data_IF_666422848912
#
_entry.id   IF_666422848912
#
_cell.length_a   1.000
_cell.length_b   1.000
_cell.length_c   1.000
_cell.angle_alpha   90.00
_cell.angle_beta   90.00
_cell.angle_gamma   90.00
#
_symmetry.space_group_name_H-M   'P 1'
#
loop_
_entity.id
_entity.type
_entity.pdbx_description
1 polymer ?
#
# COMPACT_ATOMS: atom_id res chain seq x y z
N UNK A 1 -26.97 8.98 -2.49
CA UNK A 1 -26.65 8.03 -2.76
C UNK A 1 -25.79 7.30 -1.85
N UNK A 2 -26.50 5.37 -2.18
CA UNK A 2 -26.06 4.80 -0.76
C UNK A 2 -24.90 4.67 -1.14
N UNK A 3 -24.00 4.49 -0.35
CA UNK A 3 -22.65 3.48 -0.18
C UNK A 3 -22.40 2.08 -0.76
N UNK A 4 -21.64 1.98 -1.51
CA UNK A 4 -21.78 0.25 -2.16
C UNK A 4 -20.96 -0.25 -1.28
N UNK A 5 -22.31 -1.51 -1.12
CA UNK A 5 -21.74 -3.11 -0.82
C UNK A 5 -20.54 -3.30 -0.41
N UNK A 6 -19.98 -3.85 0.63
CA UNK A 6 -18.06 -3.64 1.38
C UNK A 6 -17.72 -5.05 0.82
N UNK A 7 -16.71 -4.77 -0.09
CA UNK A 7 -15.82 -5.18 -1.21
C UNK A 7 -16.46 -5.73 -2.56
N UNK A 8 -17.17 -4.89 -2.70
CA UNK A 8 -17.69 -5.01 -4.40
C UNK A 8 -16.55 -3.87 -4.86
N UNK A 9 -16.37 -4.13 -6.61
CA UNK A 9 -15.72 -3.36 -7.41
C UNK A 9 -16.09 -1.36 -6.94
N UNK A 10 -17.44 -1.44 -7.11
CA UNK A 10 -17.38 -0.12 -6.71
C UNK A 10 -16.83 0.65 -5.20
N UNK A 11 -17.04 -0.50 -4.29
CA UNK A 11 -16.58 0.24 -2.98
C UNK A 11 -14.94 0.37 -2.90
N UNK A 12 -14.01 -0.70 -4.18
CA UNK A 12 -12.68 -0.46 -3.76
C UNK A 12 -12.48 0.58 -5.09
N UNK A 13 -13.22 1.06 -5.24
CA UNK A 13 -13.03 2.10 -6.20
C UNK A 13 -13.24 3.59 -5.63
N UNK A 14 -13.66 3.67 -4.45
CA UNK A 14 -14.13 4.46 -3.63
C UNK A 14 -12.69 4.53 -2.80
N UNK A 15 -12.01 3.51 -2.42
CA UNK A 15 -10.94 3.35 -1.24
C UNK A 15 -9.54 3.38 -1.88
N UNK A 16 -8.95 4.81 -2.28
CA UNK A 16 -7.59 4.51 -2.56
C UNK A 16 -6.84 3.69 -2.10
N UNK A 17 -5.94 2.82 -2.47
CA UNK A 17 -4.61 2.04 -1.89
C UNK A 17 -4.08 2.47 -0.79
N UNK A 18 -4.01 2.11 0.08
CA UNK A 18 -2.71 2.95 1.03
C UNK A 18 -0.93 2.97 0.04
N UNK A 19 -0.75 4.59 0.68
CA UNK A 19 0.77 4.10 -0.11
C UNK A 19 1.83 3.52 -0.10
N UNK A 20 2.46 2.62 -0.59
CA UNK A 20 3.40 1.57 -0.35
C UNK A 20 4.43 1.93 0.59
N UNK A 21 5.02 3.25 1.01
CA UNK A 21 5.96 4.00 1.55
C UNK A 21 5.44 3.69 3.31
N UNK A 22 3.92 3.61 3.27
CA UNK A 22 3.70 4.11 4.68
C UNK A 22 3.41 2.49 4.96
N UNK A 23 2.93 1.60 4.05
CA UNK A 23 3.00 0.43 4.94
C UNK A 23 4.52 -0.01 4.95
N UNK A 24 5.71 0.33 4.21
CA UNK A 24 7.01 0.27 4.57
C UNK A 24 7.75 0.67 5.87
N UNK A 25 7.64 1.89 5.92
CA UNK A 25 7.49 2.80 7.71
C UNK A 25 6.74 1.49 8.69
N UNK A 26 5.84 1.63 7.93
CA UNK A 26 4.63 0.41 9.10
C UNK A 26 5.85 -0.83 9.79
N UNK A 27 5.87 -1.17 8.62
CA UNK A 27 6.93 -2.78 9.11
C UNK A 27 8.36 -2.26 9.84
N UNK A 28 8.99 -0.85 9.12
CA UNK A 28 10.13 -1.00 9.47
C UNK A 28 9.97 -0.69 11.11
N UNK A 29 8.69 -0.15 11.52
CA UNK A 29 8.78 0.26 13.27
C UNK A 29 7.74 -0.57 13.90
N UNK A 30 7.25 -1.55 13.37
CA UNK A 30 6.84 -2.19 14.24
C UNK A 30 7.12 -4.02 13.46
N UNK A 31 7.39 -4.33 12.52
CA UNK A 31 7.53 -4.91 12.02
C UNK A 31 8.32 -6.45 12.88
N UNK A 32 9.24 -6.38 13.64
CA UNK A 32 9.96 -7.05 14.78
C UNK A 32 8.29 -7.35 15.76
N UNK A 33 7.25 -6.94 15.55
CA UNK A 33 5.89 -7.32 16.38
C UNK A 33 5.23 -8.57 15.96
N UNK A 34 5.95 -8.89 14.49
CA UNK A 34 4.82 -9.86 14.00
C UNK A 34 5.36 -11.13 13.96
N UNK A 35 4.48 -11.90 13.44
CA UNK A 35 5.26 -13.74 13.90
C UNK A 35 6.37 -13.79 12.87
N UNK A 36 7.48 -14.77 13.37
CA UNK A 36 8.63 -14.61 12.31
C UNK A 36 8.47 -15.25 10.97
N UNK A 37 7.15 -16.21 10.39
CA UNK A 37 6.83 -16.35 9.12
C UNK A 37 6.56 -15.29 8.66
N UNK A 38 5.70 -14.05 8.96
CA UNK A 38 4.91 -12.98 8.43
C UNK A 38 6.40 -12.04 8.05
N UNK A 39 7.13 -11.78 9.35
CA UNK A 39 8.35 -10.92 9.24
C UNK A 39 9.37 -11.42 8.19
N UNK A 40 9.54 -12.44 7.94
CA UNK A 40 10.27 -13.37 6.63
C UNK A 40 9.93 -13.14 5.17
N UNK A 41 8.09 -12.78 5.31
CA UNK A 41 7.66 -12.85 4.30
C UNK A 41 7.55 -11.10 3.45
N UNK A 42 7.44 -10.81 4.52
CA UNK A 42 7.50 -9.14 4.67
C UNK A 42 8.83 -8.40 4.48
N UNK A 43 10.21 -8.76 4.79
CA UNK A 43 11.39 -8.65 4.37
C UNK A 43 11.68 -9.46 2.73
N UNK A 44 11.32 -10.33 2.22
CA UNK A 44 10.84 -10.75 0.86
C UNK A 44 10.35 -10.04 -0.07
N UNK A 45 9.65 -9.44 0.89
CA UNK A 45 8.26 -8.73 -0.03
C UNK A 45 8.44 -7.22 -0.49
N UNK A 46 8.57 -6.61 1.10
CA UNK A 46 8.38 -4.98 0.44
C UNK A 46 9.71 -4.48 0.26
N UNK A 47 9.83 -3.24 -1.00
CA UNK A 47 11.43 -2.96 -1.07
C UNK A 47 11.65 -2.08 -0.39
N UNK A 48 12.65 -1.77 -0.66
CA UNK A 48 13.24 -0.68 0.09
C UNK A 48 12.48 0.87 0.35
N UNK A 49 12.59 1.76 1.23
CA UNK A 49 11.41 2.88 1.58
C UNK A 49 11.62 3.85 0.39
N UNK A 50 12.69 4.46 -0.18
CA UNK A 50 13.20 4.94 -1.25
C UNK A 50 12.54 4.76 -2.51
N UNK A 51 12.50 3.20 -3.00
CA UNK A 51 11.80 2.72 -3.80
C UNK A 51 10.46 2.50 -3.93
N UNK A 52 10.13 2.22 -2.60
CA UNK A 52 8.41 2.11 -2.52
C UNK A 52 8.26 3.90 -2.61
N UNK A 53 8.57 5.25 -2.61
CA UNK A 53 8.45 6.20 -2.43
C UNK A 53 7.97 7.16 -4.03
N UNK A 54 9.41 6.30 -4.83
CA UNK A 54 9.60 6.44 -6.17
C UNK A 54 8.14 6.03 -7.26
N UNK A 55 7.71 4.35 -6.22
CA UNK A 55 6.36 4.13 -6.65
C UNK A 55 5.59 4.35 -6.31
N UNK A 56 5.15 5.27 -5.11
CA UNK A 56 3.93 5.69 -4.85
C UNK A 56 3.98 7.16 -5.43
N UNK A 57 5.37 7.76 -5.74
CA UNK A 57 5.25 9.59 -6.76
C UNK A 57 4.72 9.05 -8.52
N UNK A 58 5.04 7.88 -9.11
CA UNK A 58 4.35 7.24 -10.24
C UNK A 58 3.75 6.97 -10.38
N UNK A 59 2.92 6.28 -9.44
CA UNK A 59 1.25 5.90 -9.33
C UNK A 59 0.68 7.11 -9.45
N UNK A 60 1.21 8.01 -8.63
CA UNK A 60 0.73 9.58 -8.39
C UNK A 60 0.52 9.77 -9.96
N UNK A 61 1.37 10.21 -10.23
CA UNK A 61 1.67 10.78 -11.72
C UNK A 61 1.23 10.36 -13.18
N UNK A 62 0.99 8.83 -12.96
CA UNK A 62 0.20 8.11 -13.65
C UNK A 62 -1.51 8.60 -13.71
N UNK A 63 -1.81 8.49 -12.48
CA UNK A 63 -3.25 8.83 -12.02
C UNK A 63 -3.87 10.30 -12.60
N UNK A 64 -2.89 11.36 -12.22
CA UNK A 64 -2.72 12.45 -12.59
C UNK A 64 -3.04 12.75 -14.31
N UNK A 65 -2.36 11.92 -15.22
CA UNK A 65 -2.60 11.97 -16.43
C UNK A 65 -3.55 11.54 -17.21
N UNK A 66 -4.23 10.59 -16.33
CA UNK A 66 -5.66 9.34 -17.00
C UNK A 66 -6.78 10.02 -16.44
N UNK A 67 -6.51 11.46 -15.69
CA UNK A 67 -7.82 11.98 -14.97
C UNK A 67 -7.88 13.04 -16.18
#
# INVERSE_FOLDING_TARGET
MSDPEPYTHAWWMQKPPEPLADVVRRFQEIGHLQPPAVQKVLQKKLPPLEVAEEIDRDVAALWERVR
#
